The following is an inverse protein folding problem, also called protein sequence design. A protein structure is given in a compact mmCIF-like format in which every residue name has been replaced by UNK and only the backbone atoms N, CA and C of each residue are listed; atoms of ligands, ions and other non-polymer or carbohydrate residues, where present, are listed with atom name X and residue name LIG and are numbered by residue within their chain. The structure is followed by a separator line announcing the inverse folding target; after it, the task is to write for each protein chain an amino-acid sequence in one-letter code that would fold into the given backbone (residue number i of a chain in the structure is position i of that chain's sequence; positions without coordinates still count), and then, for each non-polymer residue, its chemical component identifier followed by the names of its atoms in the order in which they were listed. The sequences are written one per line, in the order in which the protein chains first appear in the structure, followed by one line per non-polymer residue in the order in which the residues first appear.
data_IF_211952801525
#
_entry.id   IF_211952801525
#
_cell.length_a   1.000
_cell.length_b   1.000
_cell.length_c   1.000
_cell.angle_alpha   90.00
_cell.angle_beta   90.00
_cell.angle_gamma   90.00
#
_symmetry.space_group_name_H-M   'P 1'
#
loop_
_entity.id
_entity.type
_entity.pdbx_description
1 polymer ?
#
# COMPACT_ATOMS: atom_id res chain seq x y z
N UNK A 1 -1.58 -25.44 -4.29
CA UNK A 1 -0.55 -24.39 -4.43
C UNK A 1 0.45 -25.48 -4.47
N UNK A 2 1.90 -24.77 -4.63
CA UNK A 2 3.14 -25.03 -4.73
C UNK A 2 4.02 -24.27 -3.67
N UNK A 3 4.43 -24.80 -2.86
CA UNK A 3 4.65 -24.06 -1.96
C UNK A 3 6.24 -24.30 -1.76
N UNK A 4 7.43 -22.86 -1.29
CA UNK A 4 8.66 -23.50 -1.89
C UNK A 4 9.81 -23.79 -0.69
N UNK A 5 10.75 -23.81 -0.66
CA UNK A 5 11.49 -24.13 0.81
C UNK A 5 11.53 -22.94 2.42
N UNK A 6 11.46 -23.24 3.30
CA UNK A 6 11.38 -22.35 4.16
C UNK A 6 10.52 -21.60 4.09
N UNK A 7 9.42 -21.96 4.06
CA UNK A 7 7.96 -20.60 3.81
C UNK A 7 7.49 -21.24 4.93
N UNK A 8 7.14 -20.38 5.58
CA UNK A 8 6.18 -20.35 7.33
C UNK A 8 5.12 -20.21 6.61
N UNK A 9 3.65 -20.48 7.22
CA UNK A 9 2.30 -20.46 6.71
C UNK A 9 1.98 -20.31 8.51
N UNK A 10 1.38 -19.40 8.97
CA UNK A 10 0.97 -19.06 10.36
C UNK A 10 -0.57 -19.81 10.83
N UNK A 11 -0.89 -20.08 11.52
CA UNK A 11 -2.40 -20.65 11.84
C UNK A 11 -3.72 -19.73 11.46
N UNK A 12 -4.27 -20.37 10.96
CA UNK A 12 -5.84 -19.75 10.66
C UNK A 12 -5.28 -19.52 8.91
N UNK A 13 -4.37 -19.44 8.39
CA UNK A 13 -4.21 -18.69 7.35
C UNK A 13 -4.53 -19.85 6.07
N UNK A 14 -4.81 -19.16 4.90
CA UNK A 14 -5.42 -20.31 3.60
C UNK A 14 -4.59 -19.56 2.26
N UNK A 15 -4.67 -20.70 1.64
CA UNK A 15 -3.41 -20.67 0.83
C UNK A 15 -4.69 -21.12 -0.48
N UNK A 16 -5.27 -20.60 -1.53
CA UNK A 16 -6.42 -21.00 -2.23
C UNK A 16 -5.54 -21.02 -3.77
N UNK A 17 -5.79 -22.09 -4.71
CA UNK A 17 -5.89 -22.10 -6.17
C UNK A 17 -4.42 -22.64 -6.35
N UNK A 18 -4.45 -22.30 -7.83
CA UNK A 18 -3.27 -22.89 -8.34
C UNK A 18 -2.33 -22.23 -8.03
N UNK A 19 -1.73 -21.59 -6.92
CA UNK A 19 -0.63 -20.72 -6.87
C UNK A 19 0.39 -21.05 -6.51
N UNK A 20 1.46 -20.08 -6.68
CA UNK A 20 3.26 -20.66 -5.58
C UNK A 20 3.57 -19.60 -4.58
N UNK A 21 4.05 -20.44 -3.40
CA UNK A 21 4.67 -19.33 -2.64
C UNK A 21 6.09 -19.53 -2.76
N UNK A 22 6.99 -18.81 -3.30
CA UNK A 22 7.96 -18.81 -3.24
C UNK A 22 9.16 -18.80 -2.04
N UNK A 23 10.13 -19.01 -2.07
CA UNK A 23 11.03 -19.57 -1.20
C UNK A 23 11.28 -18.20 0.51
N UNK A 24 11.63 -19.07 1.18
CA UNK A 24 12.05 -17.86 2.28
C UNK A 24 10.41 -17.00 2.82
N UNK A 25 9.45 -17.24 1.96
CA UNK A 25 8.12 -16.36 1.77
C UNK A 25 7.86 -16.69 3.94
N UNK A 26 6.59 -15.67 4.25
CA UNK A 26 6.09 -15.85 5.38
C UNK A 26 4.36 -15.65 5.07
N UNK A 27 3.73 -16.31 5.20
CA UNK A 27 2.06 -15.92 5.24
C UNK A 27 1.79 -15.75 6.85
N UNK A 28 1.43 -14.57 7.11
CA UNK A 28 0.93 -14.37 8.47
C UNK A 28 -0.41 -15.31 8.87
N UNK A 29 -0.88 -15.10 10.45
CA UNK A 29 -1.87 -16.23 10.69
C UNK A 29 -3.28 -15.21 10.18
N UNK A 30 -4.27 -16.01 9.72
CA UNK A 30 -5.34 -15.88 8.47
C UNK A 30 -5.51 -15.23 8.38
N UNK A 31 -4.03 -15.01 7.18
CA UNK A 31 -4.34 -14.72 5.57
C UNK A 31 -4.84 -15.40 4.43
N UNK A 32 -5.46 -14.76 3.74
CA UNK A 32 -5.90 -15.80 2.76
C UNK A 32 -5.37 -15.26 1.69
N UNK A 33 -4.42 -16.53 1.31
CA UNK A 33 -3.67 -15.94 0.30
C UNK A 33 -4.54 -16.71 -1.27
N UNK A 34 -4.30 -15.46 -2.74
CA UNK A 34 -5.34 -15.86 -3.74
C UNK A 34 -4.32 -15.73 -4.93
N UNK A 35 -3.44 -15.43 -4.81
CA UNK A 35 -2.11 -14.83 -6.07
C UNK A 35 -0.79 -15.16 -5.50
N UNK A 36 0.46 -15.46 -6.78
CA UNK A 36 1.64 -16.12 -6.54
C UNK A 36 1.92 -14.99 -5.40
N UNK A 37 2.78 -15.84 -4.54
CA UNK A 37 3.67 -14.76 -3.68
C UNK A 37 5.48 -14.81 -4.51
N UNK A 38 5.93 -13.97 -4.09
CA UNK A 38 7.11 -13.63 -4.88
C UNK A 38 8.23 -14.72 -3.36
N UNK A 39 9.59 -14.66 -3.68
CA UNK A 39 10.61 -15.47 -2.81
C UNK A 39 11.01 -13.90 -1.81
N UNK A 40 11.10 -14.22 -0.67
CA UNK A 40 11.75 -13.88 0.85
C UNK A 40 10.41 -12.79 0.60
N UNK A 41 9.31 -13.08 0.94
CA UNK A 41 8.22 -11.77 1.25
C UNK A 41 7.69 -12.31 2.19
N UNK A 42 6.89 -11.02 2.82
CA UNK A 42 5.92 -11.32 3.95
C UNK A 42 4.68 -11.11 3.82
N UNK A 43 3.44 -12.01 3.71
CA UNK A 43 1.80 -11.03 3.32
C UNK A 43 1.00 -11.49 4.19
N UNK A 44 0.10 -10.41 4.03
CA UNK A 44 -0.69 -10.36 5.96
C UNK A 44 -2.45 -10.26 5.00
N UNK A 45 -3.07 -10.25 5.66
CA UNK A 45 -4.81 -10.05 5.61
C UNK A 45 -5.56 -11.00 4.53
N UNK A 46 -6.88 -10.82 4.19
CA UNK A 46 -7.38 -10.94 3.90
C UNK A 46 -8.12 -10.06 2.70
N UNK A 47 -8.01 -10.20 1.36
CA UNK A 47 -6.74 -10.81 0.70
C UNK A 47 -5.73 -10.68 1.31
N UNK A 48 -4.60 -11.39 1.14
CA UNK A 48 -3.15 -11.10 1.62
C UNK A 48 -3.03 -10.42 0.42
N UNK A 49 -1.60 -9.33 0.72
CA UNK A 49 -0.96 -8.15 -0.03
C UNK A 49 0.41 -8.66 0.77
N UNK A 50 0.92 -8.06 -0.10
CA UNK A 50 2.57 -8.37 0.27
C UNK A 50 2.88 -6.82 1.45
N UNK A 51 3.74 -6.98 2.54
CA UNK A 51 3.88 -6.37 3.62
C UNK A 51 5.63 -6.27 3.59
N UNK A 52 6.36 -6.89 3.39
CA UNK A 52 7.96 -7.03 2.79
C UNK A 52 8.16 -7.90 1.91
N UNK A 53 8.90 -7.20 1.41
CA UNK A 53 9.79 -8.01 0.18
C UNK A 53 11.37 -7.72 1.00
N UNK A 54 12.22 -9.26 0.21
CA UNK A 54 13.77 -8.99 0.70
C UNK A 54 13.70 -8.36 2.05
N UNK A 55 13.37 -8.35 3.18
CA UNK A 55 13.68 -8.05 4.75
C UNK A 55 12.98 -6.44 4.91
N UNK A 56 12.84 -5.64 3.60
CA UNK A 56 12.50 -4.26 3.62
C UNK A 56 10.80 -4.48 3.39
N UNK A 57 10.38 -3.39 4.11
CA UNK A 57 8.74 -2.73 4.40
C UNK A 57 8.51 -2.16 2.63
N UNK A 58 7.42 -3.16 2.50
CA UNK A 58 7.34 -2.47 1.24
C UNK A 58 6.17 -1.73 1.17
N UNK A 59 6.61 -0.15 0.70
CA UNK A 59 5.02 0.43 1.07
C UNK A 59 4.11 0.56 0.15
N UNK A 60 3.02 1.28 0.69
CA UNK A 60 1.38 0.87 -0.08
C UNK A 60 1.62 0.68 -1.80
N UNK A 61 0.73 -0.37 -2.42
CA UNK A 61 0.75 -0.17 -2.84
C UNK A 61 0.44 1.30 -4.22
N UNK A 62 1.68 1.24 -5.55
CA UNK A 62 1.33 2.90 -6.01
C UNK A 62 -0.41 2.70 -5.97
N UNK A 63 -1.22 2.00 -6.45
CA UNK A 63 -2.53 2.07 -6.69
C UNK A 63 -3.27 2.65 -5.69
N UNK A 64 -2.87 2.07 -4.36
CA UNK A 64 -2.71 3.16 -2.80
C UNK A 64 -2.35 4.24 -3.03
N UNK A 65 -1.26 4.82 -3.09
CA UNK A 65 -0.82 5.94 -3.21
C UNK A 65 -1.28 6.82 -4.38
N UNK A 66 -2.12 6.09 -5.45
CA UNK A 66 -2.62 7.30 -6.09
C UNK A 66 -4.36 7.15 -5.43
N UNK A 67 -4.53 7.83 -5.01
CA UNK A 67 -5.43 8.21 -3.91
C UNK A 67 -6.58 8.54 -4.86
N UNK A 68 -7.50 8.02 -4.86
CA UNK A 68 -8.54 9.03 -4.62
C UNK A 68 -8.74 9.85 -3.78
N UNK A 69 -8.37 10.97 -4.23
CA UNK A 69 -8.39 12.20 -2.92
C UNK A 69 -9.36 12.08 -2.49
N UNK A 70 -9.18 11.92 -0.77
CA UNK A 70 -10.57 12.77 0.07
C UNK A 70 -10.96 13.89 0.12
N UNK A 71 -12.24 13.98 -0.54
CA UNK A 71 -12.76 15.04 -1.49
C UNK A 71 -12.55 16.28 -0.27
N UNK A 72 -12.20 15.99 0.78
CA UNK A 72 -12.42 17.27 2.20
C UNK A 72 -11.01 17.52 2.11
N UNK A 73 -9.62 16.95 1.44
CA UNK A 73 -8.29 17.44 1.23
C UNK A 73 -8.27 18.19 0.22
N UNK A 74 -8.56 17.39 -1.24
CA UNK A 74 -8.75 18.57 -2.56
C UNK A 74 -9.63 19.84 -2.24
N UNK A 75 -10.67 19.96 -1.41
CA UNK A 75 -11.21 20.94 -0.64
C UNK A 75 -10.41 22.07 -0.02
N UNK A 76 -9.70 21.38 1.04
CA UNK A 76 -8.74 21.82 1.59
C UNK A 76 -7.36 22.61 0.27
N UNK A 77 -7.17 21.58 -0.08
CA UNK A 77 -5.99 21.99 -1.08
C UNK A 77 -6.31 23.38 -2.16
N UNK A 78 -7.38 23.56 -2.22
CA UNK A 78 -8.21 24.32 -3.37
C UNK A 78 -7.91 25.51 -2.48
N UNK A 79 -8.55 25.80 -1.08
CA UNK A 79 -8.64 26.63 -0.26
C UNK A 79 -7.56 27.47 0.01
N UNK A 80 -6.15 26.81 0.12
CA UNK A 80 -5.14 27.03 0.29
C UNK A 80 -4.44 27.62 -0.70
N UNK A 81 -4.55 26.79 -2.19
CA UNK A 81 -4.20 27.59 -3.33
C UNK A 81 -5.14 29.43 -3.67
N UNK A 82 -6.00 29.63 -3.36
CA UNK A 82 -6.70 30.74 -3.30
C UNK A 82 -6.43 31.78 -2.15
N UNK A 83 -5.96 31.40 -0.61
CA UNK A 83 -5.75 32.21 0.09
C UNK A 83 -4.36 32.90 -0.78
N UNK A 84 -3.59 31.69 -0.79
CA UNK A 84 -2.09 32.24 -1.68
C UNK A 84 -2.33 33.31 -2.73
N UNK A 85 -3.43 33.11 -3.70
CA UNK A 85 -3.21 33.75 -4.75
C UNK A 85 -4.08 35.51 -4.25
N UNK A 86 -5.10 35.44 -3.11
CA UNK A 86 -5.61 36.65 -2.58
C UNK A 86 -4.26 37.47 -1.46
N UNK A 87 -3.12 36.34 -1.25
CA UNK A 87 -2.08 37.20 -0.11
C UNK A 87 -1.38 37.98 -1.31
N UNK A 88 -0.88 37.06 -2.45
CA UNK A 88 -0.35 38.08 -3.47
C UNK A 88 -0.89 39.18 -4.50
N UNK A 89 -2.26 38.84 -4.78
CA UNK A 89 -2.75 39.92 -5.23
C UNK A 89 -2.76 41.21 -3.59
N UNK A 90 -3.30 41.30 -3.07
CA UNK A 90 -2.90 41.94 -1.63
C UNK A 90 -1.38 42.68 -1.68
N UNK A 91 -0.66 42.04 -1.91
CA UNK A 91 0.69 42.40 -2.01
C UNK A 91 1.20 43.21 -3.17
N UNK A 92 0.77 43.39 -4.19
CA UNK A 92 0.51 44.11 -5.05
C UNK A 92 -0.15 45.09 -5.22
N UNK A 93 -1.04 45.25 -4.47
CA UNK A 93 -2.01 46.49 -4.20
C UNK A 93 -0.88 47.22 -3.08
N UNK A 94 -0.46 46.77 -2.11
CA UNK A 94 0.44 47.49 -1.43
C UNK A 94 1.64 48.03 -1.23
N UNK A 95 2.07 47.62 -2.78
CA UNK A 95 3.43 48.18 -3.18
C UNK A 95 3.05 49.20 -4.09
N UNK A 96 1.82 49.90 -3.96
CA UNK A 96 1.44 51.37 -4.93
C UNK A 96 1.87 52.44 -4.11
#
# INVERSE_FOLDING_TARGET
PTIGNRVMISAGSKVLGPIKIGDDSRVAAGAVVLKDVPPNSTVVGVPAHIVRKNGKKVEANPLDQIHIPDPVQLEIDNLNKRIKTLEEQLKEQTHK
#
